data_IF_465786892065
#
_entry.id   IF_465786892065
#
_cell.length_a   1.000
_cell.length_b   1.000
_cell.length_c   1.000
_cell.angle_alpha   90.00
_cell.angle_beta   90.00
_cell.angle_gamma   90.00
#
_symmetry.space_group_name_H-M   'P 1'
#
loop_
_entity.id
_entity.type
_entity.pdbx_description
1 polymer ?
#
# COMPACT_ATOMS: atom_id res chain seq x y z
N UNK A 1 -10.13 18.81 -6.30
CA UNK A 1 -9.00 18.87 -7.18
C UNK A 1 -8.33 17.66 -7.72
N UNK A 2 -8.53 16.95 -9.05
CA UNK A 2 -7.52 15.46 -9.28
C UNK A 2 -6.35 16.43 -9.27
N UNK A 3 -6.29 17.07 -9.53
CA UNK A 3 -4.31 17.28 -9.37
C UNK A 3 -3.58 17.33 -8.57
N UNK A 4 -4.19 18.23 -7.41
CA UNK A 4 -3.57 17.25 -6.15
C UNK A 4 -3.49 15.47 -5.34
N UNK A 5 -4.34 14.75 -6.33
CA UNK A 5 -3.82 13.33 -6.18
C UNK A 5 -2.81 13.08 -6.64
N UNK A 6 -2.32 13.66 -7.84
CA UNK A 6 -1.12 13.08 -8.89
C UNK A 6 0.06 13.59 -8.24
N UNK A 7 0.10 14.37 -7.33
CA UNK A 7 1.61 14.86 -6.56
C UNK A 7 1.93 14.22 -6.09
N UNK A 8 1.44 13.32 -4.96
CA UNK A 8 1.61 12.27 -3.92
C UNK A 8 1.28 10.64 -4.58
N UNK A 9 2.05 10.40 -5.55
CA UNK A 9 1.74 8.80 -6.24
C UNK A 9 1.66 8.13 -5.02
N UNK A 10 1.31 7.34 -4.54
CA UNK A 10 1.39 6.49 -3.67
C UNK A 10 0.85 5.34 -4.43
N UNK A 11 1.02 4.07 -4.00
CA UNK A 11 0.41 2.68 -4.27
C UNK A 11 -1.22 2.79 -4.31
N UNK A 12 -1.58 3.14 -3.41
CA UNK A 12 -3.12 3.61 -3.46
C UNK A 12 -3.41 4.78 -3.40
N UNK A 13 -4.77 5.10 -3.85
CA UNK A 13 -5.54 6.66 -3.96
C UNK A 13 -6.23 7.03 -2.55
N UNK A 14 -6.28 5.46 -1.83
CA UNK A 14 -7.49 5.87 -0.64
C UNK A 14 -6.71 6.16 0.12
N UNK A 15 -5.50 5.79 0.05
CA UNK A 15 -4.52 6.39 1.71
C UNK A 15 -3.67 8.15 1.35
N UNK A 16 -3.97 8.67 -0.12
CA UNK A 16 -4.21 9.82 -0.50
C UNK A 16 -5.15 10.60 -0.04
N UNK A 17 -6.32 10.53 0.32
CA UNK A 17 -7.45 10.83 0.66
C UNK A 17 -6.99 10.91 2.44
N UNK A 18 -5.99 10.57 3.36
CA UNK A 18 -6.37 11.03 4.78
C UNK A 18 -6.15 12.20 4.91
N UNK A 19 -7.11 12.60 6.03
CA UNK A 19 -6.94 13.99 6.40
C UNK A 19 -7.44 15.06 5.25
N UNK A 20 -7.50 14.76 4.24
CA UNK A 20 -7.92 15.52 3.28
C UNK A 20 -9.76 16.21 3.25
N UNK A 21 -10.39 15.58 3.18
CA UNK A 21 -12.19 15.57 3.12
C UNK A 21 -12.54 15.45 4.77
N UNK A 22 -13.17 16.09 5.44
CA UNK A 22 -14.60 16.05 6.71
C UNK A 22 -15.08 14.78 6.97
N UNK A 23 -15.33 14.44 7.82
CA UNK A 23 -16.10 13.42 7.94
C UNK A 23 -15.67 11.91 6.81
N UNK A 24 -14.47 12.16 6.21
CA UNK A 24 -14.42 10.81 5.50
C UNK A 24 -12.78 10.16 6.40
N UNK A 25 -13.07 8.99 6.99
CA UNK A 25 -11.81 8.26 7.76
C UNK A 25 -11.58 7.11 6.66
N UNK A 26 -10.00 7.36 6.80
CA UNK A 26 -9.26 6.98 6.09
C UNK A 26 -8.23 5.74 7.14
N UNK A 27 -8.38 4.64 6.61
CA UNK A 27 -7.78 3.90 8.03
C UNK A 27 -6.81 3.04 7.23
N UNK A 28 -5.69 3.43 7.37
CA UNK A 28 -4.23 2.72 6.56
C UNK A 28 -3.96 1.38 7.33
N UNK A 29 -4.12 0.33 6.54
CA UNK A 29 -3.62 -1.07 7.06
C UNK A 29 -1.96 -0.42 7.46
N UNK A 30 -1.64 -1.86 8.56
CA UNK A 30 0.31 -2.51 8.58
C UNK A 30 0.46 -3.07 7.62
N UNK A 31 -0.55 -3.90 7.11
CA UNK A 31 -0.15 -5.19 6.73
C UNK A 31 0.15 -4.89 5.38
N UNK A 32 0.76 -5.27 4.61
CA UNK A 32 2.00 -5.00 3.08
C UNK A 32 0.72 -5.31 2.59
N UNK A 33 0.43 -4.60 1.40
CA UNK A 33 -0.10 -4.67 -0.03
C UNK A 33 -1.92 -4.66 0.41
N UNK A 34 -2.41 -3.92 1.96
CA UNK A 34 -3.81 -4.61 2.04
C UNK A 34 -4.37 -2.78 1.62
N UNK A 35 -5.48 -3.01 1.41
CA UNK A 35 -6.28 -1.33 0.85
C UNK A 35 -6.87 -0.91 1.93
N UNK A 36 -6.61 0.21 1.96
CA UNK A 36 -6.78 1.32 3.28
C UNK A 36 -8.92 0.83 3.08
N UNK A 37 -9.25 1.01 4.72
CA UNK A 37 -10.72 0.69 4.88
C UNK A 37 -10.78 2.63 4.16
N UNK A 38 -11.97 2.74 3.88
CA UNK A 38 -12.63 4.11 3.77
C UNK A 38 -14.21 4.07 4.55
N UNK A 39 -14.15 4.74 5.33
CA UNK A 39 -15.56 5.26 5.56
C UNK A 39 -16.17 6.40 5.95
N UNK A 40 -17.53 6.34 5.53
CA UNK A 40 -18.22 8.04 5.74
C UNK A 40 -18.49 8.25 6.85
N UNK A 41 -18.50 9.02 8.10
CA UNK A 41 -19.14 9.29 9.01
C UNK A 41 -19.35 7.73 9.75
N UNK A 42 -18.40 6.64 9.97
CA UNK A 42 -18.53 5.10 10.41
C UNK A 42 -19.02 4.70 9.48
N UNK A 43 -19.47 4.75 8.36
CA UNK A 43 -19.95 3.71 7.65
C UNK A 43 -19.31 3.47 6.33
N UNK A 44 -19.48 2.11 5.42
CA UNK A 44 -18.88 1.72 4.17
C UNK A 44 -19.80 2.59 3.11
N UNK A 45 -18.65 3.33 2.47
CA UNK A 45 -19.33 4.23 1.37
C UNK A 45 -19.28 3.12 0.04
N UNK A 46 -20.31 3.62 -0.67
CA UNK A 46 -20.42 2.71 -1.89
C UNK A 46 -19.55 3.55 -2.94
N UNK A 47 -18.60 2.61 -3.54
CA UNK A 47 -18.03 3.19 -4.89
C UNK A 47 -18.13 3.34 -5.91
N UNK A 48 -18.27 4.35 -6.60
CA UNK A 48 -19.19 4.51 -8.13
C UNK A 48 -17.71 4.82 -8.86
N UNK A 49 -17.83 4.65 -10.25
CA UNK A 49 -16.74 4.72 -11.30
C UNK A 49 -17.11 5.25 -12.50
N UNK A 50 -17.47 6.28 -13.18
CA UNK A 50 -18.51 6.92 -14.08
C UNK A 50 -19.80 6.29 -14.12
N UNK A 51 -20.49 6.54 -12.89
CA UNK A 51 -22.14 6.54 -13.01
C UNK A 51 -21.84 5.28 -12.42
N UNK A 52 -21.09 4.07 -12.75
CA UNK A 52 -21.61 2.47 -12.65
C UNK A 52 -21.08 1.90 -11.19
N UNK A 53 -21.71 1.83 -9.69
CA UNK A 53 -21.34 1.32 -8.85
C UNK A 53 -20.89 0.22 -8.76
N UNK A 54 -19.75 -0.13 -8.01
CA UNK A 54 -18.52 -1.50 -8.11
C UNK A 54 -18.93 -1.41 -6.52
N UNK A 55 -18.72 -2.69 -5.99
CA UNK A 55 -18.85 -3.69 -4.63
C UNK A 55 -17.69 -4.04 -4.24
N UNK A 56 -17.46 -4.91 -5.64
CA UNK A 56 -15.63 -5.41 -5.44
C UNK A 56 -14.58 -4.78 -5.96
N UNK A 57 -15.11 -3.43 -6.17
CA UNK A 57 -13.38 -2.95 -6.21
C UNK A 57 -13.21 -1.32 -5.34
N UNK A 58 -11.96 -1.17 -5.27
CA UNK A 58 -11.57 -0.44 -4.36
C UNK A 58 -11.17 1.06 -5.27
N UNK A 59 -10.75 2.07 -3.86
CA UNK A 59 -9.91 3.04 -5.02
C UNK A 59 -8.28 2.59 -5.50
N UNK A 60 -7.84 1.51 -4.61
CA UNK A 60 -6.67 1.10 -5.39
C UNK A 60 -6.68 0.14 -6.21
N UNK A 61 -8.05 0.01 -6.92
CA UNK A 61 -7.97 -0.97 -8.42
C UNK A 61 -7.41 0.18 -9.72
N UNK A 62 -7.78 1.92 -9.40
CA UNK A 62 -7.94 3.07 -10.44
C UNK A 62 -6.83 3.45 -10.21
N UNK A 63 -6.18 3.40 -11.28
CA UNK A 63 -4.76 4.15 -11.80
C UNK A 63 -5.06 5.51 -11.22
N UNK A 64 -4.30 6.29 -10.61
CA UNK A 64 -4.51 7.52 -10.11
C UNK A 64 -4.21 8.63 -11.64
N UNK A 65 -3.41 8.19 -12.23
CA UNK A 65 -3.35 8.89 -13.88
C UNK A 65 -4.42 8.94 -14.99
N UNK A 66 -5.32 8.27 -14.50
CA UNK A 66 -6.55 7.88 -15.14
C UNK A 66 -7.94 8.47 -14.27
N UNK A 67 -7.53 8.89 -13.14
CA UNK A 67 -9.03 9.48 -12.33
C UNK A 67 -8.95 11.22 -12.62
N UNK A 68 -9.66 11.70 -13.20
CA UNK A 68 -10.00 13.00 -13.45
C UNK A 68 -10.32 13.99 -12.24
N UNK A 69 -11.41 13.10 -11.42
CA UNK A 69 -11.67 13.88 -9.99
C UNK A 69 -12.42 12.53 -9.38
N UNK A 70 -12.05 13.12 -7.64
CA UNK A 70 -12.95 12.30 -6.93
C UNK A 70 -14.07 13.15 -6.45
N UNK A 71 -15.36 12.66 -5.95
CA UNK A 71 -16.35 13.59 -5.19
C UNK A 71 -16.83 12.87 -3.80
N UNK A 72 -17.15 12.97 -3.12
CA UNK A 72 -17.95 12.58 -1.94
C UNK A 72 -18.58 12.68 -1.49
N UNK A 73 -20.05 12.05 -1.75
CA UNK A 73 -21.14 12.41 -1.15
C UNK A 73 -21.23 11.52 0.30
N UNK A 74 -22.21 12.88 1.21
CA UNK A 74 -22.05 12.79 2.34
C UNK A 74 -23.54 12.56 2.87
N UNK A 75 -23.75 11.41 3.50
CA UNK A 75 -25.20 10.88 3.47
C UNK A 75 -25.98 10.81 2.40
N UNK A 76 -27.38 11.24 2.48
CA UNK A 76 -28.78 11.03 1.73
C UNK A 76 -28.38 11.86 0.37
N UNK A 77 -27.61 12.29 0.24
CA UNK A 77 -27.70 12.86 -1.44
C UNK A 77 -26.93 12.00 -2.86
N UNK A 78 -26.18 10.53 -1.94
CA UNK A 78 -25.91 9.67 -2.32
C UNK A 78 -27.09 8.65 -2.25
N UNK A 79 -27.85 8.15 -1.73
CA UNK A 79 -29.01 8.15 -1.89
C UNK A 79 -29.96 7.85 -2.42
N UNK A 80 -30.31 9.50 -2.84
CA UNK A 80 -30.99 10.15 -4.18
C UNK A 80 -30.97 9.43 -5.14
N UNK A 81 -29.10 8.86 -5.87
CA UNK A 81 -29.17 9.22 -6.69
C UNK A 81 -28.72 7.05 -6.95
N UNK A 82 -28.21 6.58 -6.03
CA UNK A 82 -28.11 5.00 -5.69
C UNK A 82 -28.88 4.42 -5.23
N UNK A 83 -30.22 5.18 -4.26
CA UNK A 83 -30.70 4.18 -3.82
C UNK A 83 -30.68 3.30 -2.19
N UNK A 84 -30.78 2.92 -1.77
CA UNK A 84 -30.22 2.07 -0.94
C UNK A 84 -28.53 1.53 -0.67
N UNK A 85 -28.23 1.18 -1.49
CA UNK A 85 -26.92 1.26 -1.40
C UNK A 85 -25.97 2.54 -0.87
N UNK A 86 -26.45 3.81 -1.49
CA UNK A 86 -26.22 5.16 -1.11
C UNK A 86 -26.27 5.40 0.43
N UNK A 87 -26.85 4.59 1.09
CA UNK A 87 -27.55 4.88 2.11
C UNK A 87 -26.32 5.37 3.33
N UNK A 88 -25.18 4.83 2.95
CA UNK A 88 -23.96 5.15 3.82
C UNK A 88 -22.65 6.18 3.46
N UNK A 89 -23.34 7.03 2.17
CA UNK A 89 -22.70 8.05 0.89
C UNK A 89 -22.30 6.93 0.35
N UNK A 90 -21.21 8.12 -0.66
CA UNK A 90 -20.51 7.50 -1.75
C UNK A 90 -19.32 8.38 -2.19
N UNK A 91 -18.74 7.18 -2.61
CA UNK A 91 -17.37 7.70 -3.77
C UNK A 91 -17.01 7.77 -4.86
N UNK A 92 -17.30 9.27 -5.55
CA UNK A 92 -17.95 9.29 -6.91
C UNK A 92 -16.28 9.52 -7.58
N UNK A 93 -15.61 8.37 -8.63
CA UNK A 93 -14.98 8.66 -9.53
C UNK A 93 -15.17 9.08 -11.14
N UNK A 94 -14.58 9.76 -11.55
CA UNK A 94 -14.79 10.05 -13.05
C UNK A 94 -13.08 9.76 -13.28
N UNK A 95 -13.27 8.96 -14.38
CA UNK A 95 -11.98 9.09 -15.29
C UNK A 95 -11.91 10.17 -16.50
N UNK A 96 -10.25 10.04 -16.79
CA UNK A 96 -10.54 11.05 -17.31
C UNK A 96 -10.58 10.50 -18.82
N UNK A 97 -11.64 11.23 -19.84
CA UNK A 97 -12.40 10.68 -21.11
C UNK A 97 -10.73 11.81 -22.12
N UNK A 98 -11.54 11.78 -23.79
CA UNK A 98 -11.03 12.19 -24.33
C UNK A 98 -10.38 13.50 -23.84
N UNK A 99 -9.42 14.33 -25.47
CA UNK A 99 -8.71 15.83 -25.15
C UNK A 99 -9.67 16.47 -25.79
N UNK A 100 -9.66 17.86 -24.83
CA UNK A 100 -10.67 18.93 -25.15
C UNK A 100 -10.37 19.21 -26.62
N UNK A 101 -9.48 19.84 -27.59
CA UNK A 101 -9.00 19.40 -28.55
C UNK A 101 -8.74 18.24 -29.69
N UNK A 102 -8.86 18.47 -30.63
CA UNK A 102 -8.24 17.34 -32.22
C UNK A 102 -6.64 17.18 -32.03
N UNK A 103 -6.79 15.65 -31.39
CA UNK A 103 -5.29 15.41 -32.11
C UNK A 103 -5.35 14.38 -31.44
N UNK A 104 -3.87 14.00 -31.21
CA UNK A 104 -3.33 12.72 -30.10
C UNK A 104 -2.75 13.30 -29.36
N UNK A 105 -2.58 12.57 -28.03
CA UNK A 105 -1.75 12.57 -27.24
C UNK A 105 -1.57 11.58 -26.52
N UNK A 106 0.11 11.42 -26.56
CA UNK A 106 0.50 10.89 -25.37
C UNK A 106 1.16 10.87 -24.19
N UNK A 107 1.06 10.45 -22.94
CA UNK A 107 1.60 11.08 -22.04
C UNK A 107 2.32 9.81 -21.28
N UNK A 108 3.64 10.08 -20.89
CA UNK A 108 4.42 8.78 -20.28
C UNK A 108 4.28 9.83 -18.64
N UNK A 109 4.54 8.36 -17.83
CA UNK A 109 4.64 8.81 -16.56
C UNK A 109 5.84 7.79 -15.80
N UNK A 110 6.71 8.32 -15.43
CA UNK A 110 7.42 7.46 -14.20
C UNK A 110 7.51 8.05 -12.97
N UNK A 111 7.38 7.31 -11.84
CA UNK A 111 7.63 7.76 -10.50
C UNK A 111 8.25 6.84 -9.81
N UNK A 112 9.46 7.29 -8.82
CA UNK A 112 10.38 5.96 -8.09
C UNK A 112 10.16 6.44 -6.68
N UNK A 113 9.49 6.12 -5.38
CA UNK A 113 9.88 6.00 -4.33
C UNK A 113 10.79 5.14 -3.38
N UNK A 114 11.68 5.95 -2.30
CA UNK A 114 12.15 4.61 -1.86
C UNK A 114 11.74 5.23 -0.60
N UNK A 115 11.69 3.84 0.33
CA UNK A 115 11.56 3.95 1.77
C UNK A 115 12.78 4.49 2.31
N UNK A 116 12.25 5.45 3.18
CA UNK A 116 12.91 6.04 4.54
C UNK A 116 13.75 5.14 5.28
N UNK A 117 13.12 3.80 5.65
CA UNK A 117 13.36 3.19 6.84
C UNK A 117 11.93 3.40 7.88
N UNK A 118 11.90 3.12 8.77
CA UNK A 118 10.73 3.10 9.98
C UNK A 118 11.06 4.17 10.53
N UNK A 119 9.59 4.80 11.04
CA UNK A 119 9.80 6.26 11.73
C UNK A 119 10.12 5.90 12.99
N UNK A 120 9.58 5.37 13.88
CA UNK A 120 10.48 4.53 15.37
C UNK A 120 10.50 3.25 15.01
N UNK A 121 11.57 2.42 15.57
CA UNK A 121 11.49 0.90 15.99
C UNK A 121 12.09 1.38 17.56
N UNK A 122 11.17 0.20 18.31
CA UNK A 122 11.51 0.50 19.90
C UNK A 122 12.60 0.14 20.26
N UNK A 123 13.71 0.70 21.15
CA UNK A 123 15.17 0.45 21.79
C UNK A 123 15.10 -0.35 22.22
N UNK A 124 15.67 -1.64 21.92
CA UNK A 124 15.88 -2.96 22.86
C UNK A 124 16.76 -3.02 23.39
N UNK A 125 16.82 -3.65 24.63
CA UNK A 125 18.00 -4.07 26.20
C UNK A 125 18.59 -4.89 25.10
N UNK A 126 19.89 -4.55 25.49
CA UNK A 126 21.45 -5.43 25.14
C UNK A 126 22.22 -6.26 26.36
N UNK A 127 21.50 -5.58 27.51
CA UNK A 127 22.06 -6.11 28.93
C UNK A 127 22.15 -7.42 29.17
N UNK A 128 20.66 -8.10 28.94
CA UNK A 128 20.44 -9.56 29.66
C UNK A 128 19.75 -10.14 28.31
N UNK A 129 20.35 -11.73 27.74
CA UNK A 129 19.95 -12.13 26.98
C UNK A 129 19.20 -13.48 27.34
N UNK A 130 19.53 -14.33 26.63
CA UNK A 130 18.35 -15.85 26.64
C UNK A 130 18.29 -17.00 28.02
N UNK A 131 17.49 -16.78 28.33
CA UNK A 131 17.33 -18.09 29.54
C UNK A 131 18.29 -18.60 29.59
N UNK A 132 19.08 -19.16 30.82
CA UNK A 132 19.76 -19.98 30.85
C UNK A 132 20.32 -20.74 32.00
N UNK A 133 20.20 -22.51 31.99
CA UNK A 133 20.08 -23.45 33.03
C UNK A 133 21.38 -23.72 33.48
N UNK A 134 21.85 -24.47 34.23
CA UNK A 134 22.97 -25.07 34.75
C UNK A 134 22.61 -26.55 34.30
N UNK A 135 23.78 -27.05 33.22
CA UNK A 135 23.65 -28.43 32.74
C UNK A 135 24.38 -29.48 34.00
N UNK A 136 24.41 -30.80 33.68
CA UNK A 136 24.68 -32.04 34.93
C UNK A 136 26.72 -31.32 35.52
N UNK A 137 26.91 -30.92 34.22
CA UNK A 137 28.74 -30.34 35.10
C UNK A 137 28.91 -29.00 35.60
N UNK A 138 27.71 -28.12 35.86
CA UNK A 138 27.14 -27.42 36.34
C UNK A 138 27.54 -25.80 35.26
N UNK A 139 27.87 -25.96 34.06
CA UNK A 139 28.51 -24.94 33.19
C UNK A 139 26.55 -24.44 33.33
N UNK A 140 26.79 -23.40 32.60
CA UNK A 140 25.29 -22.49 32.12
C UNK A 140 25.27 -22.60 30.52
N UNK A 141 24.23 -23.38 30.58
CA UNK A 141 23.76 -23.90 28.90
C UNK A 141 22.31 -22.76 28.49
N UNK A 142 21.97 -22.30 26.97
CA UNK A 142 21.37 -21.92 27.03
C UNK A 142 19.86 -23.33 26.86
N UNK A 143 18.45 -22.61 27.15
CA UNK A 143 17.59 -22.94 27.34
C UNK A 143 16.72 -22.98 26.03
N UNK A 144 17.12 -24.08 25.28
CA UNK A 144 16.62 -23.60 23.75
C UNK A 144 15.07 -23.47 23.57
N UNK A 145 14.30 -23.92 24.12
CA UNK A 145 12.83 -23.74 24.37
C UNK A 145 12.40 -22.39 25.30
N UNK A 146 13.53 -21.40 26.08
CA UNK A 146 13.59 -20.46 26.58
C UNK A 146 13.12 -19.05 25.77
N UNK A 147 11.94 -18.19 25.78
CA UNK A 147 12.48 -17.22 24.59
C UNK A 147 12.14 -15.75 25.51
N UNK A 148 12.57 -14.72 24.69
CA UNK A 148 13.27 -13.35 24.95
C UNK A 148 14.26 -13.52 25.48
N UNK A 149 14.71 -12.45 26.30
CA UNK A 149 15.85 -11.52 26.67
C UNK A 149 15.62 -11.64 28.20
N UNK A 150 15.66 -12.77 29.05
CA UNK A 150 15.37 -13.03 30.74
C UNK A 150 16.50 -13.43 31.57
N UNK A 151 17.48 -13.77 30.74
CA UNK A 151 19.01 -14.21 31.53
C UNK A 151 19.51 -14.05 32.06
N UNK A 152 20.65 -14.39 31.91
CA UNK A 152 22.00 -13.79 32.91
C UNK A 152 22.47 -12.16 31.79
N UNK A 153 23.53 -11.53 32.38
CA UNK A 153 23.75 -10.30 31.75
C UNK A 153 25.08 -10.65 30.47
N UNK A 154 24.88 -10.27 29.55
CA UNK A 154 25.75 -10.38 28.37
C UNK A 154 27.16 -9.83 28.72
N UNK A 155 27.92 -10.49 29.53
CA UNK A 155 28.80 -9.57 30.06
C UNK A 155 30.62 -10.37 29.15
N UNK A 156 30.03 -11.98 28.45
CA UNK A 156 31.29 -12.35 27.43
C UNK A 156 31.63 -13.58 28.02
N UNK A 157 31.18 -14.05 29.31
CA UNK A 157 30.96 -15.61 30.22
C UNK A 157 31.15 -16.10 28.90
N UNK A 158 31.83 -17.50 29.20
CA UNK A 158 31.20 -18.63 28.91
C UNK A 158 30.08 -19.23 29.38
N UNK A 159 29.14 -19.87 27.61
CA UNK A 159 27.96 -20.32 28.19
C UNK A 159 28.09 -21.05 26.58
N UNK A 160 27.49 -22.36 26.98
CA UNK A 160 27.11 -23.41 26.44
C UNK A 160 25.99 -22.79 25.62
N UNK A 161 26.15 -22.55 24.33
CA UNK A 161 25.32 -22.13 23.35
C UNK A 161 24.80 -22.86 21.78
N UNK A 162 23.99 -22.93 21.55
CA UNK A 162 23.43 -23.25 19.86
C UNK A 162 24.04 -22.95 18.89
N UNK A 163 24.94 -23.63 18.34
CA UNK A 163 26.08 -22.70 17.03
C UNK A 163 25.27 -23.37 15.71
N UNK A 164 24.72 -22.35 15.30
CA UNK A 164 23.91 -22.54 13.86
C UNK A 164 24.70 -23.02 12.76
N UNK A 165 25.97 -23.08 12.67
CA UNK A 165 26.76 -23.33 11.46
C UNK A 165 27.38 -25.01 11.91
N UNK A 166 28.12 -25.09 12.98
CA UNK A 166 27.94 -26.58 13.65
C UNK A 166 26.77 -27.51 13.57
N UNK A 167 25.82 -27.01 14.23
CA UNK A 167 24.52 -27.39 14.46
C UNK A 167 24.96 -27.85 15.68
N UNK A 168 25.64 -27.62 16.70
CA UNK A 168 25.62 -28.46 18.12
C UNK A 168 25.65 -27.06 19.26
N UNK A 169 25.63 -27.89 20.55
CA UNK A 169 25.89 -26.67 21.51
C UNK A 169 27.60 -26.69 22.17
N UNK A 170 27.84 -25.69 21.89
CA UNK A 170 29.37 -25.18 22.16
C UNK A 170 29.39 -24.47 23.17
N UNK A 171 30.71 -24.13 23.73
CA UNK A 171 31.07 -23.34 24.70
C UNK A 171 31.12 -22.00 24.32
N UNK A 172 30.74 -20.72 24.23
CA UNK A 172 31.06 -19.46 23.45
C UNK A 172 30.78 -18.51 24.24
N UNK A 173 31.08 -16.90 23.57
CA UNK A 173 31.65 -15.76 24.40
C UNK A 173 29.95 -15.34 24.75
N UNK A 174 28.93 -15.01 25.87
CA UNK A 174 28.15 -14.83 26.11
C UNK A 174 28.11 -12.63 25.31
N UNK A 175 27.90 -12.40 24.27
CA UNK A 175 27.43 -11.06 23.99
C UNK A 175 26.23 -10.46 23.35
N UNK A 176 26.17 -9.36 23.25
CA UNK A 176 25.31 -8.82 22.56
C UNK A 176 25.09 -8.38 21.10
N UNK A 177 25.57 -10.33 20.41
CA UNK A 177 25.76 -10.11 18.87
C UNK A 177 24.77 -9.63 17.85
N UNK A 178 23.24 -9.72 18.64
CA UNK A 178 22.10 -9.56 18.20
C UNK A 178 21.03 -8.34 18.08
N UNK A 179 22.14 -7.30 18.92
CA UNK A 179 21.90 -6.06 19.35
C UNK A 179 20.74 -5.63 17.98
N UNK A 180 21.69 -5.30 17.26
CA UNK A 180 21.11 -5.37 15.38
C UNK A 180 20.32 -5.93 14.71
N UNK A 181 19.98 -6.96 14.97
CA UNK A 181 19.38 -8.11 14.17
C UNK A 181 17.99 -7.33 13.44
N UNK A 182 17.03 -6.86 14.22
CA UNK A 182 15.50 -6.50 13.32
C UNK A 182 16.45 -5.38 12.25
N UNK A 183 17.04 -4.84 12.51
CA UNK A 183 17.72 -3.65 11.31
C UNK A 183 18.03 -4.55 10.47
N UNK A 184 19.14 -5.37 10.79
CA UNK A 184 19.47 -6.65 9.77
C UNK A 184 18.96 -7.06 8.74
N UNK A 185 17.69 -7.43 9.40
CA UNK A 185 16.62 -8.25 8.95
C UNK A 185 15.43 -7.29 7.65
N UNK A 186 15.69 -5.72 7.42
CA UNK A 186 14.74 -5.23 7.35
C UNK A 186 15.82 -4.95 5.84
N UNK A 187 14.93 -4.66 4.54
CA UNK A 187 15.73 -4.11 3.13
C UNK A 187 14.68 -3.02 2.66
N UNK A 188 15.49 -2.30 2.18
CA UNK A 188 15.32 -1.31 1.15
C UNK A 188 14.27 -1.72 0.22
N UNK A 189 12.91 -0.86 0.99
CA UNK A 189 11.63 -0.90 0.27
C UNK A 189 11.69 0.13 -0.70
N UNK A 190 11.08 -0.16 -1.50
CA UNK A 190 11.02 1.19 -2.96
C UNK A 190 9.33 0.72 -3.46
N UNK A 191 9.23 1.72 -4.11
CA UNK A 191 7.32 1.64 -5.48
C UNK A 191 8.45 2.19 -6.70
N UNK A 192 7.44 1.84 -8.01
CA UNK A 192 8.01 1.99 -8.87
C UNK A 192 6.78 1.76 -9.68
N UNK A 193 6.55 3.43 -10.21
CA UNK A 193 5.13 3.80 -10.56
C UNK A 193 4.93 3.75 -12.56
N UNK A 194 4.94 2.99 -13.28
CA UNK A 194 5.06 3.66 -14.80
C UNK A 194 3.93 3.47 -15.14
N UNK A 195 3.22 4.36 -15.87
CA UNK A 195 2.10 5.18 -17.01
C UNK A 195 2.60 5.50 -18.12
N UNK A 196 1.87 4.90 -18.98
CA UNK A 196 1.82 5.19 -20.58
C UNK A 196 -0.23 5.66 -20.84
N UNK A 197 -0.10 6.31 -21.24
CA UNK A 197 -1.33 6.89 -21.50
C UNK A 197 -1.09 7.53 -23.19
N UNK A 198 -2.24 6.84 -24.20
CA UNK A 198 -3.02 7.36 -25.24
C UNK A 198 -4.05 7.99 -25.49
N UNK A 199 -4.37 9.37 -25.61
CA UNK A 199 -5.68 9.48 -25.97
C UNK A 199 -5.85 10.38 -27.66
N UNK A 200 -6.91 10.16 -28.20
CA UNK A 200 -7.28 10.92 -29.47
C UNK A 200 -8.28 11.19 -29.44
N UNK A 201 -8.51 12.55 -29.62
CA UNK A 201 -9.58 13.19 -30.23
C UNK A 201 -10.01 13.46 -31.58
N UNK A 202 -11.11 13.02 -32.35
CA UNK A 202 -11.72 13.02 -33.31
C UNK A 202 -12.83 14.46 -33.70
N UNK A 203 -13.52 14.15 -34.47
CA UNK A 203 -14.48 14.93 -34.70
C UNK A 203 -15.51 13.82 -34.26
N UNK A 204 -15.41 12.88 -34.50
CA UNK A 204 -16.59 12.50 -33.70
C UNK A 204 -16.77 11.42 -32.78
N UNK A 205 -15.88 11.47 -32.05
CA UNK A 205 -15.50 10.95 -30.71
C UNK A 205 -14.57 11.21 -30.37
N UNK A 206 -13.86 10.28 -28.88
CA UNK A 206 -12.51 10.42 -28.47
C UNK A 206 -12.35 9.29 -27.84
N UNK A 207 -11.16 8.18 -27.82
CA UNK A 207 -10.65 7.34 -27.70
C UNK A 207 -9.49 7.85 -26.64
N UNK A 208 -9.03 7.07 -25.39
CA UNK A 208 -8.22 6.82 -24.50
C UNK A 208 -8.01 5.21 -24.10
N UNK A 209 -6.82 5.21 -24.14
CA UNK A 209 -6.30 3.88 -23.30
C UNK A 209 -5.05 4.08 -21.97
N UNK A 210 -4.64 3.48 -21.53
CA UNK A 210 -3.92 3.34 -20.56
C UNK A 210 -3.56 2.04 -19.98
N UNK A 211 -2.24 2.24 -19.79
CA UNK A 211 -0.95 0.92 -19.17
C UNK A 211 -0.34 1.38 -17.77
N UNK A 212 -1.18 1.26 -17.05
CA UNK A 212 -0.29 1.61 -15.34
C UNK A 212 0.39 -0.27 -14.92
N UNK A 213 1.52 0.07 -14.82
CA UNK A 213 2.10 -0.73 -14.25
C UNK A 213 3.05 -0.56 -12.70
N UNK A 214 2.83 -0.79 -11.61
CA UNK A 214 3.23 -0.86 -10.51
C UNK A 214 3.65 -1.64 -9.95
N UNK A 215 5.18 -1.90 -9.26
CA UNK A 215 5.81 -2.80 -8.30
C UNK A 215 6.39 -1.93 -7.29
N UNK A 216 5.87 -2.80 -5.56
CA UNK A 216 5.99 -2.10 -4.75
C UNK A 216 6.78 -3.43 -4.18
N UNK A 217 7.80 -3.40 -3.31
CA UNK A 217 8.99 -4.02 -2.61
C UNK A 217 9.05 -3.46 -1.46
N UNK A 218 8.03 -4.23 -0.38
CA UNK A 218 7.85 -3.97 1.02
C UNK A 218 9.78 -3.75 2.13
N UNK A 219 9.86 -3.25 3.25
CA UNK A 219 10.93 -3.32 4.11
C UNK A 219 11.25 -5.14 5.21
N UNK A 220 10.20 -5.98 4.48
CA UNK A 220 10.37 -7.16 4.80
C UNK A 220 11.00 -7.94 3.56
N UNK A 221 11.76 -8.94 3.89
CA UNK A 221 12.11 -9.78 2.54
C UNK A 221 10.88 -10.69 2.29
N UNK A 222 11.22 -10.93 1.13
CA UNK A 222 9.79 -11.72 0.24
C UNK A 222 8.74 -11.00 0.02
N UNK A 223 8.38 -9.89 0.33
CA UNK A 223 7.11 -9.15 0.95
C UNK A 223 6.98 -8.20 -0.50
N UNK A 224 6.70 -8.36 -2.01
CA UNK A 224 6.25 -7.95 -2.84
C UNK A 224 5.30 -7.99 -3.57
N UNK A 225 4.49 -6.45 -4.52
CA UNK A 225 3.34 -6.30 -4.77
C UNK A 225 3.31 -6.10 -6.25
N UNK A 226 3.09 -6.88 -7.45
CA UNK A 226 3.20 -6.45 -8.62
C UNK A 226 1.41 -6.35 -9.23
N UNK A 227 1.46 -4.88 -9.68
CA UNK A 227 0.04 -4.99 -10.43
C UNK A 227 0.32 -4.12 -12.19
N UNK A 228 -0.75 -4.57 -12.71
CA UNK A 228 -0.37 -3.89 -13.99
C UNK A 228 -1.91 -3.60 -14.26
N UNK A 229 -2.27 -2.86 -14.24
CA UNK A 229 -3.82 -1.77 -15.02
C UNK A 229 -3.56 -1.58 -16.25
N UNK A 230 -4.90 -2.08 -16.83
CA UNK A 230 -5.13 -1.38 -18.61
C UNK A 230 -6.36 -1.19 -18.19
N UNK A 231 -6.72 0.16 -18.73
CA UNK A 231 -7.89 0.95 -19.08
C UNK A 231 -8.24 0.94 -20.65
N UNK A 232 -9.48 1.20 -20.88
CA UNK A 232 -9.91 1.88 -22.26
C UNK A 232 -11.33 2.07 -22.02
N UNK A 233 -11.36 3.51 -22.73
CA UNK A 233 -12.83 4.23 -22.42
C UNK A 233 -12.88 4.82 -23.77
N UNK A 234 -14.23 5.73 -24.31
CA UNK A 234 -13.81 6.40 -25.52
C UNK A 234 -15.44 6.77 -25.21
N UNK A 235 -15.33 8.04 -26.41
CA UNK A 235 -17.09 8.43 -26.76
C UNK A 235 -17.17 8.28 -28.26
N UNK A 236 -18.60 8.21 -28.67
CA UNK A 236 -18.52 8.30 -30.14
C UNK A 236 -20.29 9.05 -30.26
N UNK A 237 -20.17 10.60 -30.85
CA UNK A 237 -21.15 11.41 -30.99
C UNK A 237 -21.50 11.06 -32.46
N UNK A 238 -22.41 10.88 -32.96
CA UNK A 238 -23.58 11.05 -34.86
C UNK A 238 -24.71 11.63 -34.27
N UNK A 239 -24.72 12.62 -34.76
CA UNK A 239 -25.93 13.71 -34.62
C UNK A 239 -26.20 13.79 -33.29
N UNK A 240 -27.25 12.96 -33.05
CA UNK A 240 -28.19 13.21 -31.63
C UNK A 240 -27.88 11.69 -30.47
N UNK A 241 -26.58 10.98 -31.30
CA UNK A 241 -26.80 9.58 -30.77
C UNK A 241 -25.17 9.78 -30.19
N UNK A 242 -25.02 9.68 -28.45
CA UNK A 242 -23.79 9.35 -27.98
C UNK A 242 -23.47 8.15 -27.61
N UNK A 243 -23.00 7.35 -27.80
CA UNK A 243 -22.37 6.24 -27.24
C UNK A 243 -21.10 6.98 -26.08
N UNK A 244 -21.28 5.79 -25.27
CA UNK A 244 -20.05 5.79 -24.11
C UNK A 244 -19.26 4.44 -23.17
N UNK A 245 -18.26 4.70 -23.68
CA UNK A 245 -17.81 3.13 -23.37
C UNK A 245 -16.55 3.75 -22.14
N UNK A 246 -16.73 3.08 -20.56
CA UNK A 246 -15.68 3.71 -19.81
C UNK A 246 -15.27 2.37 -19.31
#
# INVERSE_FOLDING_TARGET
>A
EGDGLQTVKGVDMGTSLTGKIAGLLVRNSTEFSDAPSIQIRGEDPLLVIDGVPYANMTLRDIPSDDIESISVLKGATASALYGYRGGSGAIMVTTKKGLTNKGLSVSVNSGTMLSAGYLAIPELQSDFGRVVRKNADGALEYVRSGDGSWGVPLDGREIIQWDPISKTMKPMPYLPVGKDNFQNFLEQGYILNNNVNLAQQGEFGSFRTSLTWVNNKGQYPNSTFDKLTFSLGGDMKIDKFLLTAS
#
